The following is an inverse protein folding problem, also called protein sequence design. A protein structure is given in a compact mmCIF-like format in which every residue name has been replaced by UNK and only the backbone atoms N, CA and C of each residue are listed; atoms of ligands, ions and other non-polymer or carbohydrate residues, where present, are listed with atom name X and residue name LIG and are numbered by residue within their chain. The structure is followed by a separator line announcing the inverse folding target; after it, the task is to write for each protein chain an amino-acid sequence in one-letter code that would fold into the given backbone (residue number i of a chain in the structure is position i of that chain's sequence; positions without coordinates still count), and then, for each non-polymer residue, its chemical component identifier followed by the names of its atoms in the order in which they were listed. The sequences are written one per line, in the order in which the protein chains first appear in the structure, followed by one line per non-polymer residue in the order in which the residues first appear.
data_IF_565844972019
#
_entry.id   IF_565844972019
#
_cell.length_a   1.000
_cell.length_b   1.000
_cell.length_c   1.000
_cell.angle_alpha   90.00
_cell.angle_beta   90.00
_cell.angle_gamma   90.00
#
_symmetry.space_group_name_H-M   'P 1'
#
loop_
_entity.id
_entity.type
_entity.pdbx_description
1 polymer ?
#
# COMPACT_ATOMS: atom_id res chain seq x y z
N UNK A 1 -20.36 28.37 2.63
CA UNK A 1 -20.92 29.83 2.68
C UNK A 1 -22.11 29.81 4.02
N UNK A 2 -22.09 30.65 4.61
CA UNK A 2 -23.31 31.16 5.86
C UNK A 2 -24.14 31.94 5.32
N UNK A 3 -25.05 31.73 4.64
CA UNK A 3 -26.31 33.03 3.79
C UNK A 3 -26.61 32.24 2.46
N UNK A 4 -27.72 32.25 2.15
CA UNK A 4 -27.81 32.32 0.43
C UNK A 4 -28.44 33.54 0.26
N UNK A 5 -27.53 33.79 -1.31
CA UNK A 5 -28.44 35.30 -1.87
C UNK A 5 -27.26 36.12 -2.05
N UNK A 6 -27.27 37.26 -2.48
CA UNK A 6 -26.32 38.52 -2.75
C UNK A 6 -25.89 38.93 -1.35
N UNK A 7 -26.19 38.49 0.06
CA UNK A 7 -25.52 38.64 1.02
C UNK A 7 -24.50 37.38 1.61
N UNK A 8 -24.13 36.52 1.05
CA UNK A 8 -23.42 35.40 0.91
C UNK A 8 -21.84 36.01 1.25
N UNK A 9 -21.30 36.16 2.49
CA UNK A 9 -20.01 36.52 2.91
C UNK A 9 -19.23 34.87 2.46
N UNK A 10 -18.22 35.27 2.10
CA UNK A 10 -16.83 34.21 2.28
C UNK A 10 -16.38 33.96 3.84
N UNK A 11 -15.99 33.25 4.63
CA UNK A 11 -15.77 32.89 5.94
C UNK A 11 -14.29 32.67 5.35
N UNK A 12 -13.54 33.38 5.80
CA UNK A 12 -11.55 32.86 6.42
C UNK A 12 -11.92 32.31 7.42
N UNK A 13 -11.36 30.65 7.44
CA UNK A 13 -11.65 29.89 8.71
C UNK A 13 -9.51 29.78 8.85
N UNK A 14 -9.05 30.11 9.91
CA UNK A 14 -7.92 29.81 10.01
C UNK A 14 -7.57 28.35 10.37
N UNK A 15 -6.62 27.66 9.65
CA UNK A 15 -6.40 26.39 10.31
C UNK A 15 -4.84 26.30 11.29
N UNK A 16 -4.86 25.39 12.01
CA UNK A 16 -3.88 25.06 12.98
C UNK A 16 -2.71 24.14 12.34
N UNK A 17 -1.39 24.66 11.82
CA UNK A 17 -0.13 23.82 11.40
C UNK A 17 -0.44 22.07 11.25
N UNK A 18 -0.92 21.72 10.24
CA UNK A 18 -0.92 20.06 10.26
C UNK A 18 0.31 19.83 9.00
N UNK A 19 0.14 18.79 8.82
CA UNK A 19 1.42 17.91 7.74
C UNK A 19 0.45 16.93 6.75
N UNK A 20 0.14 17.32 5.29
CA UNK A 20 -0.83 16.71 4.59
C UNK A 20 0.02 16.19 3.59
N UNK A 21 0.16 14.61 4.14
CA UNK A 21 0.28 13.55 3.45
C UNK A 21 -0.78 13.18 2.06
N UNK A 22 -0.03 13.03 0.60
CA UNK A 22 -0.99 12.88 -0.17
C UNK A 22 -0.41 11.52 -0.74
N UNK A 23 -1.37 10.72 -1.31
CA UNK A 23 -1.09 9.52 -1.94
C UNK A 23 -1.73 9.38 -3.31
N UNK A 24 -0.88 9.27 -4.72
CA UNK A 24 -1.51 9.18 -5.74
C UNK A 24 -0.77 7.60 -6.40
N UNK A 25 -1.29 7.14 -7.75
CA UNK A 25 -0.65 6.11 -8.54
C UNK A 25 -0.42 6.76 -9.74
N UNK A 26 -0.98 8.41 -10.25
CA UNK A 26 -0.54 9.13 -11.13
C UNK A 26 0.16 10.23 -10.79
N UNK A 27 0.56 10.23 -10.22
CA UNK A 27 1.62 11.56 -10.15
C UNK A 27 1.67 12.80 -11.31
N UNK A 28 2.12 12.32 -12.72
CA UNK A 28 1.81 13.30 -13.80
C UNK A 28 0.42 13.59 -14.00
N UNK A 29 -0.18 13.55 -13.12
CA UNK A 29 -1.56 13.84 -13.39
C UNK A 29 -2.15 15.13 -12.14
N UNK A 30 -1.42 15.31 -11.29
CA UNK A 30 -1.74 16.31 -10.49
C UNK A 30 -1.14 17.80 -11.07
N UNK A 31 -2.17 18.80 -10.97
CA UNK A 31 -1.44 20.12 -11.34
C UNK A 31 -0.48 20.36 -10.74
N UNK A 32 0.83 21.31 -11.62
CA UNK A 32 2.01 21.69 -10.91
C UNK A 32 1.26 22.51 -9.98
N UNK A 33 0.62 23.67 -9.56
CA UNK A 33 0.18 24.15 -8.28
C UNK A 33 -0.20 23.34 -7.37
N UNK A 34 -0.34 21.77 -7.38
CA UNK A 34 -0.77 21.40 -5.83
C UNK A 34 0.62 20.58 -5.81
N UNK A 35 0.92 19.64 -6.45
CA UNK A 35 2.54 19.25 -6.59
C UNK A 35 3.51 19.89 -6.05
N UNK A 36 3.95 21.50 -6.82
CA UNK A 36 4.44 22.38 -6.16
C UNK A 36 4.34 22.74 -4.08
N UNK A 37 3.04 22.26 -4.28
CA UNK A 37 3.06 22.12 -2.39
C UNK A 37 3.80 21.32 -1.75
N UNK A 38 4.49 20.27 -2.11
CA UNK A 38 4.73 19.16 -1.38
C UNK A 38 6.34 19.38 -1.14
N UNK A 39 6.70 19.56 0.10
CA UNK A 39 8.19 19.78 0.16
C UNK A 39 9.00 18.11 0.15
N UNK A 40 8.22 17.15 0.43
CA UNK A 40 8.58 15.41 0.01
C UNK A 40 7.94 14.83 -0.90
N UNK A 41 8.58 14.28 -1.92
CA UNK A 41 8.22 13.56 -2.87
C UNK A 41 8.84 12.03 -2.74
N UNK A 42 8.23 11.30 -2.74
CA UNK A 42 8.58 9.40 -2.47
C UNK A 42 8.19 8.86 -3.26
N UNK A 43 8.70 8.51 -4.41
CA UNK A 43 8.33 7.77 -5.38
C UNK A 43 8.36 5.71 -4.88
N UNK A 44 7.20 5.12 -4.95
CA UNK A 44 7.13 3.77 -4.49
C UNK A 44 7.55 2.90 -5.75
N UNK A 45 8.63 1.81 -6.29
CA UNK A 45 8.53 1.51 -6.84
C UNK A 45 8.08 -0.23 -6.98
N UNK A 46 8.17 -0.91 -7.99
CA UNK A 46 8.04 -2.27 -7.89
C UNK A 46 8.82 -3.00 -6.74
N UNK A 47 8.53 -4.03 -6.04
CA UNK A 47 9.39 -4.48 -4.84
C UNK A 47 10.42 -5.71 -6.14
N UNK A 48 11.78 -6.01 -5.53
CA UNK A 48 12.22 -6.95 -5.85
C UNK A 48 12.09 -8.32 -5.55
N UNK A 49 12.05 -9.59 -5.98
CA UNK A 49 12.07 -10.48 -5.81
C UNK A 49 12.83 -10.94 -4.25
N UNK A 50 13.64 -10.87 -3.78
CA UNK A 50 13.95 -10.93 -3.07
C UNK A 50 13.84 -10.61 -1.55
N UNK A 51 13.28 -8.70 -1.92
CA UNK A 51 12.33 -8.08 -0.61
C UNK A 51 11.32 -8.90 -0.40
N UNK A 52 10.56 -9.24 -1.46
CA UNK A 52 9.18 -9.76 -1.53
C UNK A 52 8.98 -11.10 -1.05
N UNK A 53 9.92 -12.19 -1.15
CA UNK A 53 10.51 -13.04 -0.29
C UNK A 53 10.51 -12.85 0.93
N UNK A 54 11.14 -11.49 1.67
CA UNK A 54 11.75 -11.69 2.84
C UNK A 54 10.60 -11.00 3.47
N UNK A 55 9.42 -10.22 2.57
CA UNK A 55 8.29 -9.41 3.38
C UNK A 55 7.16 -11.09 3.41
N UNK A 56 7.02 -11.66 2.62
CA UNK A 56 6.67 -13.83 2.37
C UNK A 56 6.69 -14.12 3.89
N UNK A 57 8.10 -14.06 3.98
CA UNK A 57 8.72 -15.25 5.00
C UNK A 57 7.76 -14.51 6.48
N UNK A 58 8.59 -13.23 7.09
CA UNK A 58 7.75 -12.44 7.20
C UNK A 58 6.09 -12.82 7.64
N UNK A 59 5.71 -13.04 6.85
CA UNK A 59 3.86 -12.70 6.78
C UNK A 59 3.52 -14.21 7.47
N UNK A 60 4.66 -15.19 6.88
CA UNK A 60 4.40 -16.69 7.04
C UNK A 60 4.08 -16.86 8.82
N UNK A 61 5.94 -16.54 9.17
CA UNK A 61 6.21 -16.78 10.72
C UNK A 61 4.85 -15.83 11.39
N UNK A 62 4.11 -14.90 10.99
CA UNK A 62 3.01 -14.06 11.70
C UNK A 62 1.96 -15.00 11.68
N UNK A 63 1.49 -15.72 10.81
CA UNK A 63 0.43 -16.53 10.23
C UNK A 63 0.97 -17.90 11.11
N UNK A 64 2.01 -18.21 11.61
CA UNK A 64 2.59 -19.54 12.39
C UNK A 64 2.25 -21.03 11.16
N UNK A 65 2.73 -20.31 9.79
CA UNK A 65 2.90 -21.26 9.06
C UNK A 65 4.60 -21.89 8.88
N UNK A 66 4.57 -23.02 8.53
CA UNK A 66 5.80 -23.54 8.01
C UNK A 66 5.97 -23.45 6.94
N UNK A 67 7.06 -22.55 6.66
CA UNK A 67 7.52 -22.44 5.35
C UNK A 67 8.63 -22.21 4.98
N UNK A 68 9.21 -22.55 4.13
CA UNK A 68 10.69 -23.01 3.32
C UNK A 68 11.09 -21.55 2.49
N UNK A 69 12.40 -21.10 2.15
CA UNK A 69 13.01 -20.16 1.95
C UNK A 69 12.04 -20.60 0.36
N UNK A 70 12.31 -21.41 -1.10
CA UNK A 70 12.15 -21.58 -1.59
C UNK A 70 10.45 -21.60 -2.00
N UNK A 71 9.62 -22.10 -1.67
CA UNK A 71 8.24 -21.68 -0.96
C UNK A 71 8.00 -19.93 -0.97
N UNK A 72 8.78 -19.43 -0.01
CA UNK A 72 8.66 -18.03 0.06
C UNK A 72 9.24 -17.26 -0.88
N UNK A 73 10.56 -17.48 -1.93
CA UNK A 73 10.59 -16.99 -3.07
C UNK A 73 9.64 -17.18 -4.17
N UNK A 74 9.00 -18.43 -4.52
CA UNK A 74 7.82 -19.12 -5.63
C UNK A 74 6.51 -17.87 -5.40
N UNK A 75 6.32 -17.86 -4.09
CA UNK A 75 5.38 -16.84 -3.61
C UNK A 75 5.59 -15.48 -4.78
N UNK A 76 6.49 -14.69 -3.91
CA UNK A 76 7.31 -13.59 -3.78
C UNK A 76 7.35 -13.60 -5.66
N UNK A 77 8.33 -14.42 -6.29
CA UNK A 77 8.02 -14.41 -7.88
C UNK A 77 6.93 -14.58 -9.18
N UNK A 78 5.67 -14.62 -8.15
CA UNK A 78 4.14 -14.66 -8.52
C UNK A 78 3.39 -13.65 -8.15
N UNK A 79 3.97 -12.47 -7.42
CA UNK A 79 3.44 -11.19 -6.90
C UNK A 79 3.45 -9.97 -7.75
N UNK A 80 4.08 -9.55 -8.62
CA UNK A 80 4.04 -8.84 -9.38
C UNK A 80 4.62 -7.87 -8.58
N UNK A 81 5.48 -8.09 -8.54
CA UNK A 81 6.71 -6.45 -7.34
C UNK A 81 5.55 -6.09 -6.18
N UNK A 82 4.50 -6.74 -5.66
CA UNK A 82 3.41 -5.93 -4.77
C UNK A 82 3.43 -6.44 -3.82
N UNK A 83 3.70 -6.59 -2.79
CA UNK A 83 3.57 -6.47 -0.99
C UNK A 83 1.74 -7.49 -0.68
N UNK A 84 0.86 -6.75 -1.47
CA UNK A 84 -0.31 -6.69 -1.13
C UNK A 84 -0.66 -7.74 -1.90
N UNK A 85 -0.01 -8.19 -2.92
CA UNK A 85 -0.45 -9.45 -3.77
C UNK A 85 -0.08 -10.34 -3.28
N UNK A 86 1.64 -10.50 -2.60
CA UNK A 86 2.17 -12.07 -1.95
C UNK A 86 1.42 -12.17 -1.00
N UNK A 87 1.00 -11.68 -0.04
CA UNK A 87 0.38 -11.74 1.43
C UNK A 87 -1.28 -11.95 1.09
N UNK A 88 -1.67 -11.72 -0.33
CA UNK A 88 -2.77 -12.23 -0.90
C UNK A 88 -2.66 -14.06 -1.56
N UNK A 89 -1.26 -13.98 -2.14
CA UNK A 89 -0.55 -15.38 -2.67
C UNK A 89 -1.13 -16.15 -1.48
N UNK A 90 0.18 -15.91 -0.18
CA UNK A 90 0.33 -16.46 1.11
C UNK A 90 -0.72 -17.12 1.76
N UNK A 91 -1.92 -16.46 1.73
CA UNK A 91 -3.43 -16.92 2.25
C UNK A 91 -4.14 -18.02 1.37
N UNK A 92 -3.94 -17.91 0.21
CA UNK A 92 -4.49 -18.98 -0.80
C UNK A 92 -3.52 -20.29 -0.55
N UNK A 93 -2.14 -19.79 -0.66
CA UNK A 93 -1.19 -21.38 -0.66
C UNK A 93 -1.45 -22.60 0.97
N UNK A 94 -1.68 -21.34 2.33
CA UNK A 94 -1.67 -21.61 3.51
C UNK A 94 -3.04 -22.60 2.84
N UNK A 95 -4.36 -22.05 2.70
CA UNK A 95 -5.69 -22.40 2.79
C UNK A 95 -5.54 -23.83 1.64
N UNK A 96 -4.61 -24.38 1.14
CA UNK A 96 -4.28 -25.28 0.23
C UNK A 96 -3.87 -26.30 1.42
N UNK A 97 -2.71 -26.25 1.97
CA UNK A 97 -1.59 -26.68 2.92
C UNK A 97 -2.68 -27.16 3.68
N UNK A 98 -3.26 -26.32 4.19
CA UNK A 98 -4.26 -27.31 5.78
C UNK A 98 -5.55 -27.91 4.93
N UNK A 99 -6.16 -27.74 3.92
CA UNK A 99 -7.05 -28.48 3.41
C UNK A 99 -6.22 -29.98 3.42
N UNK A 100 -5.11 -29.91 2.81
CA UNK A 100 -4.31 -31.29 2.41
C UNK A 100 -3.55 -31.90 3.74
N UNK A 101 -3.62 -31.33 4.43
CA UNK A 101 -3.20 -32.14 5.64
C UNK A 101 -4.12 -32.65 6.64
N UNK A 102 -5.73 -31.82 6.29
CA UNK A 102 -6.32 -32.44 7.12
C UNK A 102 -7.10 -33.61 6.23
N UNK A 103 -6.55 -34.20 4.85
CA UNK A 103 -7.12 -34.94 4.25
C UNK A 103 -6.41 -36.24 4.20
#
# INVERSE_FOLDING_TARGET
MIGEGPAARSVKIDLPPFTLVGATTRAGMLTNPLRDRFGIVSRLEFYENRDLTTIVSRSAQLLQLDMDEEGAMEVAKRSRGTPRIANRLLRRVRDFADVKTTA
#
